data_IF_627907799220
#
_entry.id   IF_627907799220
#
_cell.length_a   1.000
_cell.length_b   1.000
_cell.length_c   1.000
_cell.angle_alpha   90.00
_cell.angle_beta   90.00
_cell.angle_gamma   90.00
#
_symmetry.space_group_name_H-M   'P 1'
#
loop_
_entity.id
_entity.type
_entity.pdbx_description
1 polymer ?
#
# COMPACT_ATOMS: atom_id res chain seq x y z
N UNK A 1 -16.89 -14.30 4.01
CA UNK A 1 -16.49 -13.02 3.94
C UNK A 1 -16.01 -12.46 5.31
N UNK A 2 -14.60 -12.22 5.96
CA UNK A 2 -14.28 -11.42 7.02
C UNK A 2 -14.64 -10.37 7.60
N UNK A 3 -15.71 -9.61 7.44
CA UNK A 3 -16.05 -8.44 8.72
C UNK A 3 -14.77 -8.00 9.73
N UNK A 4 -13.94 -7.95 9.56
CA UNK A 4 -12.57 -7.46 10.35
C UNK A 4 -13.53 -6.08 11.32
N UNK A 5 -14.12 -6.08 12.12
CA UNK A 5 -14.60 -5.12 12.92
C UNK A 5 -13.15 -4.89 13.92
N UNK A 6 -11.92 -5.07 14.09
CA UNK A 6 -10.50 -4.67 14.52
C UNK A 6 -9.84 -4.98 13.95
N UNK A 7 -8.17 -4.27 14.13
CA UNK A 7 -7.12 -4.71 13.16
C UNK A 7 -6.15 -3.91 13.47
N UNK A 8 -4.89 -4.07 12.80
CA UNK A 8 -3.24 -3.51 12.66
C UNK A 8 -3.28 -3.08 11.19
N UNK A 9 -3.78 -3.39 10.20
CA UNK A 9 -3.40 -3.51 9.07
C UNK A 9 -4.44 -3.62 8.02
N UNK A 10 -4.53 -2.79 6.60
CA UNK A 10 -5.63 -3.50 5.84
C UNK A 10 -4.39 -4.44 4.62
N UNK A 11 -4.83 -5.31 3.60
CA UNK A 11 -4.78 -5.90 3.02
C UNK A 11 -5.59 -5.52 1.89
N UNK A 12 -4.83 -4.85 0.75
CA UNK A 12 -5.20 -4.33 -0.45
C UNK A 12 -4.74 -4.91 -1.51
N UNK A 13 -5.57 -5.28 -2.57
CA UNK A 13 -4.79 -5.66 -3.89
C UNK A 13 -4.96 -4.68 -4.43
N UNK A 14 -3.81 -4.34 -5.43
CA UNK A 14 -3.81 -3.68 -6.66
C UNK A 14 -4.49 -3.95 -8.08
N UNK A 15 -4.03 -3.06 -8.94
CA UNK A 15 -4.45 -3.39 -10.10
C UNK A 15 -3.59 -4.26 -10.86
N UNK A 16 -3.41 -4.97 -11.94
CA UNK A 16 -2.80 -5.97 -12.25
C UNK A 16 -1.04 -5.42 -12.54
N UNK A 17 -1.82 -3.93 -13.54
CA UNK A 17 -0.78 -3.17 -14.40
C UNK A 17 -0.24 -2.07 -13.38
N UNK A 18 -0.10 -2.51 -11.85
CA UNK A 18 0.82 -1.49 -10.91
C UNK A 18 2.06 -2.84 -10.63
N UNK A 19 3.19 -1.99 -10.85
CA UNK A 19 4.26 -2.65 -10.93
C UNK A 19 4.46 -2.20 -9.01
N UNK A 20 4.66 -3.06 -8.51
CA UNK A 20 4.64 -3.04 -7.11
C UNK A 20 5.96 -2.46 -6.71
N UNK A 21 7.13 -3.11 -7.19
CA UNK A 21 8.55 -2.97 -7.00
C UNK A 21 8.38 -1.19 -7.27
N UNK A 22 8.59 -0.55 -8.43
CA UNK A 22 8.62 0.71 -8.53
C UNK A 22 7.43 1.73 -7.87
N UNK A 23 6.41 1.30 -7.30
CA UNK A 23 5.39 1.74 -6.48
C UNK A 23 5.65 2.21 -4.91
N UNK A 24 6.91 0.95 -4.62
CA UNK A 24 7.52 0.87 -3.54
C UNK A 24 8.66 1.72 -3.32
N UNK A 25 9.47 1.73 -4.73
CA UNK A 25 10.73 2.77 -4.42
C UNK A 25 10.33 4.60 -4.80
N UNK A 26 8.96 4.39 -5.58
CA UNK A 26 8.39 5.98 -5.55
C UNK A 26 7.91 6.46 -4.02
N UNK A 27 7.36 5.51 -3.53
CA UNK A 27 6.57 5.99 -1.97
C UNK A 27 7.80 5.73 -0.88
N UNK A 28 8.65 5.44 -0.88
CA UNK A 28 9.82 5.45 0.03
C UNK A 28 10.23 6.87 -0.28
N UNK A 29 10.89 7.45 -1.37
CA UNK A 29 11.26 8.30 -1.73
C UNK A 29 10.06 9.63 -1.18
N UNK A 30 9.44 9.30 -1.11
CA UNK A 30 8.35 10.46 -0.70
C UNK A 30 8.05 10.25 0.91
N UNK A 31 8.37 9.75 1.50
CA UNK A 31 8.41 9.53 3.13
C UNK A 31 7.34 8.09 3.61
N UNK A 32 6.65 7.95 2.51
CA UNK A 32 5.36 6.69 2.37
C UNK A 32 6.05 5.49 2.58
N UNK A 33 5.74 4.54 3.48
CA UNK A 33 6.15 3.10 3.56
C UNK A 33 4.97 2.16 3.63
N UNK A 34 4.77 1.29 2.79
CA UNK A 34 4.01 0.17 2.60
C UNK A 34 5.04 -1.31 2.56
N UNK A 35 4.22 -2.52 3.17
CA UNK A 35 4.87 -3.99 2.96
C UNK A 35 4.29 -4.36 2.02
N UNK A 36 4.79 -4.63 0.30
CA UNK A 36 4.87 -5.63 -0.36
C UNK A 36 4.45 -6.81 -0.09
N UNK A 37 3.28 -7.13 -0.92
CA UNK A 37 2.62 -8.57 0.05
C UNK A 37 3.43 -9.77 -0.80
N UNK A 38 4.66 -10.09 -1.93
CA UNK A 38 5.56 -10.77 -1.89
C UNK A 38 6.49 -11.31 -1.05
N UNK A 39 6.81 -10.03 0.77
CA UNK A 39 7.06 -10.47 1.69
C UNK A 39 6.69 -11.98 2.71
N UNK A 40 5.09 -11.74 1.91
CA UNK A 40 4.28 -13.20 2.85
C UNK A 40 4.35 -14.26 2.26
N UNK A 41 4.14 -14.48 0.88
CA UNK A 41 4.15 -15.55 0.19
C UNK A 41 5.68 -15.42 -0.95
N UNK A 42 5.52 -16.82 -1.23
CA UNK A 42 6.88 -17.32 -2.19
C UNK A 42 6.37 -16.73 -3.59
N UNK A 43 5.42 -16.44 -4.23
CA UNK A 43 5.38 -16.14 -4.86
C UNK A 43 4.71 -14.56 -5.20
N UNK A 44 5.17 -13.96 -6.67
CA UNK A 44 4.57 -12.42 -6.59
C UNK A 44 3.18 -12.54 -6.64
N UNK A 45 2.51 -11.08 -5.71
CA UNK A 45 1.34 -10.92 -5.95
C UNK A 45 1.23 -9.34 -6.04
N UNK A 46 -0.07 -9.02 -6.01
CA UNK A 46 -0.74 -8.06 -6.21
C UNK A 46 -1.43 -6.98 -5.40
N UNK A 47 -0.70 -7.70 -3.97
CA UNK A 47 -0.94 -7.08 -2.65
C UNK A 47 0.29 -6.07 -2.08
N UNK A 48 -0.47 -5.10 -1.13
CA UNK A 48 0.38 -4.48 -0.47
C UNK A 48 -0.45 -4.48 1.28
N UNK A 49 0.65 -4.46 2.84
CA UNK A 49 0.09 -4.05 3.48
C UNK A 49 0.25 -2.80 3.98
N UNK A 50 -1.00 -2.22 4.51
CA UNK A 50 -1.13 -0.88 5.17
C UNK A 50 -1.26 -1.04 6.63
N UNK A 51 -0.30 -0.56 7.78
CA UNK A 51 -0.35 -0.71 8.93
C UNK A 51 -0.84 0.63 8.92
N UNK A 52 -1.93 0.29 10.22
CA UNK A 52 -2.58 1.96 10.59
C UNK A 52 -2.31 2.15 12.09
N UNK A 53 -2.36 1.20 13.11
CA UNK A 53 -2.33 1.36 14.39
C UNK A 53 -0.90 1.78 15.27
N UNK A 54 0.09 2.25 14.83
CA UNK A 54 1.16 2.79 15.12
C UNK A 54 1.03 4.15 14.48
N UNK A 55 0.10 4.89 13.51
CA UNK A 55 0.40 6.41 12.92
C UNK A 55 -0.99 7.08 13.38
N UNK A 56 -1.12 8.29 13.28
CA UNK A 56 -1.73 9.14 13.82
C UNK A 56 -2.97 9.04 12.27
N UNK A 57 -4.37 9.21 12.59
CA UNK A 57 -5.07 9.41 11.63
C UNK A 57 -4.88 9.94 10.26
N UNK A 58 -4.58 11.70 10.89
CA UNK A 58 -4.16 12.30 9.65
C UNK A 58 -2.55 12.26 9.10
N UNK A 59 -1.53 11.66 9.95
CA UNK A 59 -0.06 11.31 9.19
C UNK A 59 -0.69 9.76 7.78
N UNK A 60 -1.88 8.93 8.79
CA UNK A 60 -2.18 7.96 7.53
C UNK A 60 -2.54 8.25 6.60
N UNK A 61 -3.76 9.54 6.83
CA UNK A 61 -4.41 10.06 5.58
C UNK A 61 -3.60 10.57 5.06
N UNK A 62 -2.54 11.27 4.73
CA UNK A 62 -1.50 12.13 4.02
C UNK A 62 -0.32 11.16 3.51
N UNK A 63 -0.44 9.79 3.81
CA UNK A 63 -0.19 8.87 3.74
C UNK A 63 -0.48 8.13 2.19
N UNK A 64 -1.85 7.79 2.38
CA UNK A 64 -2.79 7.41 1.60
C UNK A 64 -3.13 8.39 0.54
N UNK A 65 -3.20 9.55 0.55
CA UNK A 65 -2.98 11.07 -0.60
C UNK A 65 -1.88 10.51 -1.36
N UNK A 66 -0.35 10.39 -0.83
CA UNK A 66 0.58 10.63 -1.50
C UNK A 66 0.41 9.55 -2.22
N UNK A 67 0.35 8.39 -1.75
CA UNK A 67 0.04 6.50 -2.47
C UNK A 67 -0.68 7.00 -3.84
N UNK A 68 -1.83 7.01 -3.40
CA UNK A 68 -2.36 7.50 -4.49
C UNK A 68 -2.03 8.50 -5.89
N UNK A 69 -1.53 9.85 -5.22
CA UNK A 69 -1.43 10.61 -6.33
C UNK A 69 -0.36 9.98 -7.08
N UNK A 70 0.82 9.27 -6.49
CA UNK A 70 1.86 8.38 -6.96
C UNK A 70 1.20 7.37 -8.19
N UNK A 71 0.20 6.61 -7.74
CA UNK A 71 -0.32 5.59 -8.77
C UNK A 71 -0.77 6.20 -9.67
N UNK A 72 -1.80 7.68 -9.62
CA UNK A 72 -2.51 7.88 -11.18
C UNK A 72 -1.09 8.55 -11.61
N UNK A 73 -0.27 9.06 -11.36
CA UNK A 73 0.60 9.72 -11.81
C UNK A 73 1.65 8.74 -13.09
N UNK A 74 1.90 7.31 -12.36
CA UNK A 74 3.06 6.53 -12.72
C UNK A 74 2.27 4.92 -13.65
N UNK A 75 0.71 4.80 -13.35
CA UNK A 75 0.36 3.80 -13.56
C UNK A 75 -1.22 4.13 -14.24
N UNK A 76 -1.30 3.58 -15.61
CA UNK A 76 -2.70 3.62 -16.28
C UNK A 76 -3.57 3.21 -15.26
N UNK A 77 -4.31 3.77 -14.24
CA UNK A 77 -5.41 2.99 -13.34
C UNK A 77 -6.66 3.72 -14.31
#
# INVERSE_FOLDING_TARGET
MADAHGGFYLWVRLADNINIPKLFDLATAHNVLFNPGSIYDFQPNQYIRLSFSYESSDRFEQGIKILTDLIHANFNV
#
